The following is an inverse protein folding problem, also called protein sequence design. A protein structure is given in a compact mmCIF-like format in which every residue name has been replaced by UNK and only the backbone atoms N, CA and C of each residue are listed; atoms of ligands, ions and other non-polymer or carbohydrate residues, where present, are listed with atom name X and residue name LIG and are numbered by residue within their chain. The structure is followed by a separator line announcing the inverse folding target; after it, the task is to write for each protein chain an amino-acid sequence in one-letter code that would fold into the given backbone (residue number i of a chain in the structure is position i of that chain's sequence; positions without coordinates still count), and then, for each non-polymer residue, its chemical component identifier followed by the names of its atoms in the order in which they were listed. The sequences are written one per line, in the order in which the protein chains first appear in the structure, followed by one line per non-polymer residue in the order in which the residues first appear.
data_IF_392086825401
#
_entry.id   IF_392086825401
#
_cell.length_a   1.000
_cell.length_b   1.000
_cell.length_c   1.000
_cell.angle_alpha   90.00
_cell.angle_beta   90.00
_cell.angle_gamma   90.00
#
_symmetry.space_group_name_H-M   'P 1'
#
loop_
_entity.id
_entity.type
_entity.pdbx_description
1 polymer ?
#
# COMPACT_ATOMS: atom_id res chain seq x y z
N UNK A 1 7.18 19.09 -1.26
CA UNK A 1 6.54 17.49 -0.97
C UNK A 1 7.35 16.86 -1.13
N UNK A 2 7.46 15.80 -0.73
CA UNK A 2 8.05 14.35 -0.46
C UNK A 2 7.27 13.32 -0.82
N UNK A 3 7.69 12.95 -2.14
CA UNK A 3 7.29 11.54 -2.56
C UNK A 3 7.49 10.53 -2.14
N UNK A 4 7.09 9.21 -1.66
CA UNK A 4 7.95 8.25 -1.64
C UNK A 4 7.37 6.71 -2.79
N UNK A 5 7.87 5.86 -3.33
CA UNK A 5 7.27 4.82 -4.12
C UNK A 5 7.66 3.60 -3.85
N UNK A 6 6.83 2.84 -3.97
CA UNK A 6 6.81 1.03 -3.62
C UNK A 6 6.84 0.77 -5.03
N UNK A 7 7.85 -0.39 -5.95
CA UNK A 7 7.87 -0.48 -6.74
C UNK A 7 8.66 -2.00 -6.97
N UNK A 8 8.59 -2.82 -7.90
CA UNK A 8 9.16 -4.25 -7.27
C UNK A 8 8.45 -5.22 -8.95
N UNK A 9 9.38 -6.23 -9.03
CA UNK A 9 9.10 -6.72 -10.14
C UNK A 9 8.06 -7.89 -10.73
N UNK A 10 7.77 -8.34 -9.00
CA UNK A 10 6.94 -9.63 -9.18
C UNK A 10 5.97 -9.86 -7.80
N UNK A 11 4.85 -10.51 -8.09
CA UNK A 11 3.90 -10.35 -7.00
C UNK A 11 4.53 -11.06 -5.60
N UNK A 12 3.97 -10.85 -4.80
CA UNK A 12 4.05 -11.00 -3.49
C UNK A 12 5.81 -10.71 -2.72
N UNK A 13 6.13 -9.98 -3.06
CA UNK A 13 7.61 -9.01 -2.97
C UNK A 13 7.52 -8.53 -1.55
N UNK A 14 6.38 -8.39 -1.03
CA UNK A 14 6.33 -7.10 0.17
C UNK A 14 6.13 -5.40 -0.28
N UNK A 15 5.86 -5.50 -1.58
CA UNK A 15 5.37 -4.17 -1.66
C UNK A 15 4.56 -2.96 -1.06
N UNK A 16 3.17 -3.79 -0.95
CA UNK A 16 2.05 -2.96 -0.80
C UNK A 16 2.24 -3.92 1.16
N UNK A 17 3.29 -4.43 1.49
CA UNK A 17 2.97 -4.29 2.88
C UNK A 17 3.96 -3.59 3.54
N UNK A 18 5.10 -3.39 3.04
CA UNK A 18 6.04 -2.02 2.85
C UNK A 18 5.33 -0.94 3.72
N UNK A 19 4.21 -0.89 2.24
CA UNK A 19 3.83 0.44 1.97
C UNK A 19 3.22 1.17 3.22
N UNK A 20 2.17 0.03 3.43
CA UNK A 20 1.45 -0.13 4.85
C UNK A 20 1.75 0.39 5.55
N UNK A 21 3.29 -0.27 5.99
CA UNK A 21 4.19 -0.32 7.39
C UNK A 21 4.60 1.17 7.74
N UNK A 22 4.80 2.01 6.19
CA UNK A 22 5.26 3.20 6.44
C UNK A 22 3.86 4.39 6.18
N UNK A 23 3.13 4.36 6.15
CA UNK A 23 1.75 4.49 6.09
C UNK A 23 1.17 4.56 7.48
N UNK A 24 1.41 3.61 8.51
CA UNK A 24 0.74 3.41 9.45
C UNK A 24 1.54 4.26 10.65
N UNK A 25 3.28 4.22 10.05
CA UNK A 25 4.23 5.14 10.86
C UNK A 25 4.12 6.62 10.52
N UNK A 26 3.58 6.65 9.33
CA UNK A 26 3.48 8.45 9.47
C UNK A 26 1.80 9.02 9.62
N UNK A 27 1.35 8.20 10.05
CA UNK A 27 -0.06 8.16 10.95
C UNK A 27 0.17 8.44 12.59
N UNK A 28 1.51 7.68 12.50
CA UNK A 28 1.45 7.57 14.26
C UNK A 28 2.27 9.02 14.91
N UNK A 29 2.91 9.58 13.73
CA UNK A 29 3.61 10.77 13.61
C UNK A 29 2.50 11.97 13.53
N UNK A 30 1.51 11.87 12.93
CA UNK A 30 0.92 12.98 12.98
C UNK A 30 0.86 13.66 11.05
N UNK A 31 1.65 12.82 10.69
CA UNK A 31 1.59 13.39 9.39
C UNK A 31 0.85 13.59 7.87
N UNK A 32 0.00 14.30 7.50
CA UNK A 32 -0.63 14.24 6.19
C UNK A 32 -0.12 13.94 5.00
N UNK A 33 -0.72 12.84 4.54
CA UNK A 33 -0.35 11.71 3.45
C UNK A 33 -1.09 12.43 2.19
N UNK A 34 -0.73 11.70 1.13
CA UNK A 34 -1.81 11.58 -0.09
C UNK A 34 -1.17 10.09 -0.73
N UNK A 35 -2.27 9.25 -0.92
CA UNK A 35 -1.98 8.26 -1.49
C UNK A 35 -2.28 7.60 -2.82
N UNK A 36 -1.40 6.75 -3.57
CA UNK A 36 -1.55 6.54 -4.56
C UNK A 36 -1.56 4.83 -4.82
N UNK A 37 -2.22 4.14 -5.66
CA UNK A 37 -1.51 2.76 -5.70
C UNK A 37 -2.44 2.27 -7.11
N UNK A 38 -1.22 1.67 -7.94
CA UNK A 38 -1.88 1.38 -9.21
C UNK A 38 -1.80 0.33 -9.19
N UNK A 39 -2.56 -0.64 -9.12
CA UNK A 39 -2.43 -2.29 -9.10
C UNK A 39 -3.05 -2.66 -10.47
N UNK A 40 -1.71 -3.26 -11.52
CA UNK A 40 -2.34 -3.58 -12.54
C UNK A 40 -3.59 -4.38 -13.00
N UNK A 41 -3.81 -4.98 -11.29
CA UNK A 41 -4.57 -6.76 -11.38
C UNK A 41 -5.71 -5.87 -11.82
N UNK A 42 -6.14 -5.59 -10.75
CA UNK A 42 -7.65 -5.10 -10.43
C UNK A 42 -8.50 -6.02 -9.41
N UNK A 43 -7.66 -7.35 -9.08
CA UNK A 43 -8.37 -8.52 -8.53
C UNK A 43 -8.47 -8.19 -7.25
N UNK A 44 -9.44 -8.92 -6.16
CA UNK A 44 -9.84 -8.94 -4.93
C UNK A 44 -9.43 -9.66 -3.76
N UNK A 45 -8.30 -10.90 -4.81
CA UNK A 45 -7.39 -12.17 -4.41
C UNK A 45 -6.36 -11.85 -4.97
N UNK A 46 -5.31 -12.36 -4.59
CA UNK A 46 -4.12 -12.77 -5.36
C UNK A 46 -4.07 -14.04 -5.91
N UNK A 47 -4.20 -14.22 -7.11
CA UNK A 47 -4.11 -15.04 -7.94
C UNK A 47 -3.31 -15.92 -8.18
N UNK A 48 -2.09 -15.89 -7.22
CA UNK A 48 -0.90 -16.90 -6.93
C UNK A 48 -1.63 -17.89 -5.78
N UNK A 49 -1.51 -17.04 -4.71
CA UNK A 49 -2.25 -17.81 -2.84
C UNK A 49 -3.12 -18.07 -3.15
N UNK A 50 -4.67 -17.24 -3.13
CA UNK A 50 -6.01 -17.30 -3.17
C UNK A 50 -6.08 -16.32 -2.33
N UNK A 51 -5.42 -15.78 -1.46
CA UNK A 51 -5.89 -14.87 -0.07
C UNK A 51 -6.13 -13.34 -0.37
N UNK A 52 -6.56 -13.09 0.53
CA UNK A 52 -7.51 -11.56 0.10
C UNK A 52 -5.73 -10.83 -0.05
N UNK A 53 -6.12 -10.25 -0.95
CA UNK A 53 -5.14 -8.86 -1.45
C UNK A 53 -5.18 -8.01 0.09
N UNK A 54 -3.61 -7.39 0.47
CA UNK A 54 -4.22 -6.21 1.50
C UNK A 54 -4.30 -5.09 1.25
N UNK A 55 -5.85 -4.33 2.07
CA UNK A 55 -5.65 -3.06 1.66
C UNK A 55 -5.34 -2.59 2.10
N UNK A 56 -5.26 -1.03 1.65
CA UNK A 56 -4.52 0.07 2.04
C UNK A 56 -5.96 0.63 2.95
N UNK A 57 -5.65 1.05 4.29
CA UNK A 57 -6.66 1.65 5.14
C UNK A 57 -6.25 3.35 5.26
N UNK A 58 -6.86 4.02 5.05
CA UNK A 58 -6.50 5.38 4.85
C UNK A 58 -7.63 6.10 6.55
N UNK A 59 -7.30 7.41 7.01
CA UNK A 59 -7.66 7.79 8.07
C UNK A 59 -8.59 9.53 7.09
N UNK A 60 -9.07 10.46 8.10
CA UNK A 60 -9.98 11.44 7.58
C UNK A 60 -8.66 12.32 7.44
N UNK A 61 -8.70 12.79 6.59
CA UNK A 61 -7.61 13.98 5.98
C UNK A 61 -6.59 13.23 5.15
N UNK A 62 -6.41 12.04 4.71
CA UNK A 62 -5.10 11.44 4.11
C UNK A 62 -5.37 11.78 2.13
#
# INVERSE_FOLDING_TARGET
MRTISFAGTAKNTGKTTTALYVVDACHARGLRLALTSIGYDGELKDNVTGLPKPRYVLQTGD
#
